data_IF_794251277674
#
_entry.id   IF_794251277674
#
_cell.length_a   1.000
_cell.length_b   1.000
_cell.length_c   1.000
_cell.angle_alpha   90.00
_cell.angle_beta   90.00
_cell.angle_gamma   90.00
#
_symmetry.space_group_name_H-M   'P 1'
#
loop_
_entity.id
_entity.type
_entity.pdbx_description
1 polymer ?
#
# COMPACT_ATOMS: atom_id res chain seq x y z
N UNK A 1 13.26 -17.39 23.08
CA UNK A 1 12.29 -15.82 22.97
C UNK A 1 11.90 -15.27 21.87
N UNK A 2 12.14 -15.17 20.72
CA UNK A 2 11.89 -14.84 19.24
C UNK A 2 10.45 -15.44 19.40
N UNK A 3 10.10 -16.89 19.25
CA UNK A 3 9.01 -17.48 18.82
C UNK A 3 7.86 -17.38 19.65
N UNK A 4 7.80 -16.59 20.76
CA UNK A 4 6.89 -15.83 21.52
C UNK A 4 6.26 -15.08 21.32
N UNK A 5 6.91 -13.70 20.56
CA UNK A 5 6.31 -12.54 20.17
C UNK A 5 6.07 -12.66 18.49
N UNK A 6 6.07 -13.24 17.59
CA UNK A 6 5.75 -13.88 16.69
C UNK A 6 4.42 -14.07 16.58
N UNK A 7 4.38 -14.91 17.54
CA UNK A 7 2.93 -16.12 17.81
C UNK A 7 1.80 -14.98 18.72
N UNK A 8 2.48 -13.92 19.32
CA UNK A 8 1.83 -12.98 19.94
C UNK A 8 1.48 -12.10 19.00
N UNK A 9 1.98 -11.96 18.22
CA UNK A 9 2.11 -10.51 17.00
C UNK A 9 0.90 -11.77 15.88
N UNK A 10 1.13 -12.53 15.53
CA UNK A 10 -0.21 -13.45 14.47
C UNK A 10 -1.45 -13.22 15.89
N UNK A 11 -1.30 -14.03 16.87
CA UNK A 11 -2.87 -13.23 17.21
C UNK A 11 -3.29 -12.03 17.09
N UNK A 12 -3.00 -10.95 17.27
CA UNK A 12 -3.41 -9.72 17.43
C UNK A 12 -3.82 -9.37 16.12
N UNK A 13 -2.90 -9.81 15.23
CA UNK A 13 -3.34 -9.53 13.60
C UNK A 13 -4.46 -10.37 12.86
N UNK A 14 -4.38 -11.72 13.77
CA UNK A 14 -5.97 -12.55 13.43
C UNK A 14 -7.16 -11.70 14.71
N UNK A 15 -6.65 -11.17 15.43
CA UNK A 15 -7.87 -9.84 16.44
C UNK A 15 -7.81 -9.08 15.85
N UNK A 16 -7.10 -8.33 15.16
CA UNK A 16 -7.74 -6.65 14.29
C UNK A 16 -8.56 -7.39 13.10
N UNK A 17 -8.09 -8.12 12.51
CA UNK A 17 -8.72 -8.99 11.67
C UNK A 17 -10.21 -9.04 11.53
N UNK A 18 -10.21 -9.72 12.33
CA UNK A 18 -12.25 -9.99 13.16
C UNK A 18 -12.30 -9.19 13.78
N UNK A 19 -11.81 -7.85 13.97
CA UNK A 19 -12.57 -6.53 14.59
C UNK A 19 -13.17 -5.50 13.06
N UNK A 20 -12.06 -5.84 12.31
CA UNK A 20 -12.50 -5.38 11.24
C UNK A 20 -13.07 -5.93 10.43
N UNK A 21 -13.64 -7.04 10.09
CA UNK A 21 -14.11 -8.48 9.07
C UNK A 21 -13.70 -8.60 7.86
N UNK A 22 -12.32 -8.39 8.13
CA UNK A 22 -11.35 -8.76 7.11
C UNK A 22 -10.95 -7.70 6.00
N UNK A 23 -11.41 -6.53 6.44
CA UNK A 23 -10.92 -5.10 6.09
C UNK A 23 -10.36 -4.67 5.96
N UNK A 24 -9.50 -3.74 5.23
CA UNK A 24 -8.42 -2.74 5.36
C UNK A 24 -9.29 -1.54 4.45
N UNK A 25 -9.45 -0.28 5.35
CA UNK A 25 -9.84 0.70 4.59
C UNK A 25 -9.00 2.00 5.30
N UNK A 26 -8.75 2.61 4.44
CA UNK A 26 -7.54 3.79 4.44
C UNK A 26 -8.00 5.02 3.73
N UNK A 27 -7.99 6.21 4.43
CA UNK A 27 -7.99 7.52 3.69
C UNK A 27 -6.82 8.11 3.99
N UNK A 28 -5.54 8.13 2.64
CA UNK A 28 -4.91 9.24 2.62
C UNK A 28 -5.01 10.47 2.03
N UNK A 29 -4.71 11.52 2.74
CA UNK A 29 -4.89 13.07 2.49
C UNK A 29 -3.71 14.11 2.47
N UNK A 30 -2.70 13.33 3.17
CA UNK A 30 -1.40 14.36 3.69
C UNK A 30 0.08 13.93 2.80
N UNK A 31 0.78 14.84 2.14
CA UNK A 31 1.25 14.09 1.73
C UNK A 31 1.81 14.44 -0.11
N UNK A 32 1.97 14.17 -0.81
CA UNK A 32 1.94 14.47 -2.41
C UNK A 32 2.50 13.35 -3.09
N UNK A 33 1.96 13.06 -4.54
CA UNK A 33 2.54 12.18 -5.50
C UNK A 33 3.74 13.04 -5.55
N UNK A 34 5.43 12.61 -6.00
CA UNK A 34 6.14 12.98 -6.84
C UNK A 34 6.25 11.90 -7.58
N UNK A 35 7.05 12.99 -8.97
CA UNK A 35 7.59 12.55 -10.21
C UNK A 35 9.04 11.58 -9.72
N UNK A 36 8.91 10.18 -10.33
CA UNK A 36 10.13 9.46 -10.06
C UNK A 36 10.29 9.71 -11.51
N UNK A 37 9.73 9.35 -12.68
CA UNK A 37 9.59 9.26 -14.17
C UNK A 37 8.88 9.95 -14.61
N UNK A 38 9.24 10.16 -15.84
CA UNK A 38 8.36 10.92 -16.98
C UNK A 38 6.84 10.55 -16.79
N UNK A 39 7.15 9.08 -16.80
CA UNK A 39 5.55 8.45 -16.77
C UNK A 39 5.03 7.39 -15.09
N UNK A 40 5.89 7.83 -14.04
CA UNK A 40 5.53 7.36 -12.85
C UNK A 40 5.83 8.39 -11.85
N UNK A 41 4.30 8.36 -10.62
CA UNK A 41 4.80 9.27 -9.79
C UNK A 41 4.40 8.01 -8.76
N UNK A 42 4.94 8.81 -7.50
CA UNK A 42 4.98 8.00 -5.63
C UNK A 42 4.68 8.85 -4.89
N UNK A 43 3.83 8.37 -4.05
CA UNK A 43 3.59 8.98 -2.51
C UNK A 43 4.28 7.94 -1.72
N UNK A 44 5.05 8.37 -0.85
CA UNK A 44 6.03 8.06 -0.42
C UNK A 44 6.17 8.74 1.48
N UNK A 45 5.34 7.86 2.26
CA UNK A 45 5.75 8.45 3.66
C UNK A 45 5.93 7.39 4.85
N UNK A 46 5.89 7.52 5.87
CA UNK A 46 6.19 6.42 7.31
C UNK A 46 4.88 5.15 7.15
N UNK A 47 6.14 4.26 6.35
CA UNK A 47 4.91 3.05 6.01
C UNK A 47 3.34 3.72 5.41
N UNK A 48 3.62 4.01 4.37
CA UNK A 48 3.16 3.86 2.81
C UNK A 48 3.86 4.35 1.72
N UNK A 49 3.55 3.51 0.73
CA UNK A 49 4.17 3.44 -0.43
C UNK A 49 3.41 3.13 -1.63
N UNK A 50 2.74 4.45 -2.48
CA UNK A 50 1.75 4.28 -3.59
C UNK A 50 2.50 4.40 -4.73
N UNK A 51 2.57 3.81 -5.80
CA UNK A 51 3.14 4.34 -6.96
C UNK A 51 2.04 4.41 -8.09
N UNK A 52 1.80 5.56 -9.04
CA UNK A 52 0.73 5.45 -9.74
C UNK A 52 1.65 5.51 -11.29
N UNK A 53 1.20 5.02 -12.45
CA UNK A 53 2.08 4.88 -13.58
C UNK A 53 0.99 4.91 -14.62
N UNK A 54 1.17 6.22 -15.63
CA UNK A 54 0.59 6.78 -16.48
C UNK A 54 1.19 6.16 -17.81
N UNK A 55 0.92 6.25 -19.14
CA UNK A 55 0.78 5.32 -20.22
C UNK A 55 2.01 6.29 -21.42
N UNK A 56 1.82 7.46 -20.88
CA UNK A 56 2.64 8.78 -21.35
C UNK A 56 2.71 9.67 -20.38
N UNK A 57 3.84 10.57 -20.91
CA UNK A 57 4.13 11.82 -19.43
C UNK A 57 2.86 12.60 -20.03
N UNK A 58 2.93 12.89 -18.58
CA UNK A 58 2.02 13.88 -18.67
C UNK A 58 2.53 15.64 -18.45
N UNK A 59 1.34 16.15 -19.13
CA UNK A 59 2.40 17.56 -19.73
C UNK A 59 1.76 18.78 -18.50
N UNK A 60 2.67 19.35 -18.07
CA UNK A 60 2.39 20.44 -17.53
C UNK A 60 1.52 21.56 -18.03
N UNK A 61 0.79 21.47 -16.97
CA UNK A 61 -0.94 22.96 -17.07
C UNK A 61 -1.70 22.63 -18.14
N UNK A 62 -2.09 21.24 -18.89
CA UNK A 62 -2.58 20.68 -19.67
C UNK A 62 -3.57 19.41 -19.09
N UNK A 63 -2.84 18.71 -18.10
CA UNK A 63 -3.38 17.87 -17.34
C UNK A 63 -5.18 18.05 -17.29
N UNK A 64 -5.96 17.36 -17.41
CA UNK A 64 -7.25 17.11 -16.79
C UNK A 64 -7.72 15.85 -16.38
N UNK A 65 -8.63 15.77 -16.23
CA UNK A 65 -9.46 14.25 -15.41
C UNK A 65 -9.45 13.46 -16.10
N UNK A 66 -9.77 13.73 -17.60
CA UNK A 66 -10.03 13.03 -19.13
C UNK A 66 -8.79 12.25 -19.39
N UNK A 67 -7.73 13.24 -19.19
CA UNK A 67 -6.24 12.96 -19.83
C UNK A 67 -6.04 11.99 -18.46
N UNK A 68 -5.96 12.19 -17.56
CA UNK A 68 -5.95 11.31 -16.42
C UNK A 68 -6.55 10.00 -15.96
N UNK A 69 -7.35 10.04 -16.75
CA UNK A 69 -8.38 8.27 -16.83
C UNK A 69 -7.68 7.90 -17.91
N UNK A 70 -7.96 8.58 -19.30
CA UNK A 70 -6.67 7.90 -20.45
C UNK A 70 -5.91 7.51 -20.60
N UNK A 71 -5.05 8.09 -19.75
CA UNK A 71 -3.31 7.42 -19.78
C UNK A 71 -3.29 6.80 -18.20
N UNK A 72 -4.20 6.40 -17.48
CA UNK A 72 -3.77 5.67 -16.50
C UNK A 72 -3.27 4.06 -17.10
N UNK A 73 -2.47 3.25 -16.18
CA UNK A 73 -1.83 2.49 -16.62
C UNK A 73 -1.88 1.50 -15.32
N UNK A 74 -1.02 1.93 -14.06
CA UNK A 74 -1.59 1.35 -13.35
C UNK A 74 -1.20 1.51 -12.08
N UNK A 75 -1.46 0.83 -10.46
CA UNK A 75 -1.14 1.57 -9.25
C UNK A 75 -0.25 0.25 -8.53
N UNK A 76 0.58 0.52 -8.07
CA UNK A 76 1.40 -0.38 -7.04
C UNK A 76 0.86 0.24 -5.19
N UNK A 77 0.92 -0.65 -4.50
CA UNK A 77 0.76 -0.49 -3.27
C UNK A 77 1.46 -1.56 -2.40
N UNK A 78 2.69 -0.91 -1.94
CA UNK A 78 3.35 -0.93 -0.99
C UNK A 78 3.35 -0.54 0.48
N UNK A 79 3.78 -1.33 1.57
CA UNK A 79 3.99 -1.00 3.18
C UNK A 79 2.49 -0.34 3.51
N UNK A 80 1.34 -0.58 3.14
CA UNK A 80 0.26 0.06 3.72
C UNK A 80 -0.16 -0.02 5.03
N UNK A 81 -0.85 0.80 6.16
CA UNK A 81 -0.69 -0.01 7.44
C UNK A 81 -1.92 -0.24 7.59
N UNK A 82 -1.62 -0.89 8.94
CA UNK A 82 -2.73 -1.56 9.89
C UNK A 82 -3.44 -0.83 10.74
N UNK A 83 -4.01 0.24 10.36
CA UNK A 83 -4.58 1.34 11.51
C UNK A 83 -5.31 0.62 12.76
N UNK A 84 -4.68 0.63 13.93
CA UNK A 84 -5.25 0.58 15.29
C UNK A 84 -4.23 -1.03 15.61
N UNK A 85 -4.02 -1.87 14.85
CA UNK A 85 -2.80 -2.64 15.04
C UNK A 85 -1.79 -2.24 16.06
N UNK A 86 -1.55 -2.49 16.66
CA UNK A 86 -0.21 -2.42 18.16
C UNK A 86 0.74 -3.23 17.31
N UNK A 87 1.76 -2.79 16.53
CA UNK A 87 2.94 -3.71 16.54
C UNK A 87 3.80 -3.67 16.63
N UNK A 88 4.78 -4.39 17.65
CA UNK A 88 6.20 -4.54 18.74
C UNK A 88 7.14 -3.68 18.00
N UNK A 89 7.85 -3.38 18.62
CA UNK A 89 9.42 -2.37 18.33
C UNK A 89 9.93 -3.59 17.51
N UNK A 90 10.80 -2.84 16.21
CA UNK A 90 11.24 -3.64 15.80
C UNK A 90 10.49 -4.28 14.55
N UNK A 91 9.56 -4.76 14.57
CA UNK A 91 8.65 -5.16 13.65
C UNK A 91 8.48 -4.61 12.57
N UNK A 92 8.05 -4.95 11.41
CA UNK A 92 7.14 -4.25 9.57
C UNK A 92 5.79 -5.21 10.15
N UNK A 93 5.27 -4.99 9.50
CA UNK A 93 3.59 -6.01 9.13
C UNK A 93 2.88 -5.08 8.14
N UNK A 94 2.92 -5.56 7.35
CA UNK A 94 2.30 -4.85 6.16
C UNK A 94 1.10 -6.15 5.34
N UNK A 95 -0.19 -5.76 4.85
CA UNK A 95 -0.98 -6.50 3.80
C UNK A 95 -0.25 -7.01 2.49
N UNK A 96 -0.43 -7.95 1.80
CA UNK A 96 0.01 -8.67 0.82
C UNK A 96 -1.22 -8.47 -0.32
N UNK A 97 -0.27 -7.66 -1.52
CA UNK A 97 -1.58 -7.82 -2.74
C UNK A 97 -1.05 -9.03 -3.74
N UNK A 98 -1.85 -9.80 -4.15
CA UNK A 98 -1.73 -10.89 -4.75
C UNK A 98 -1.01 -10.43 -5.93
N UNK A 99 -0.53 -9.17 -6.68
CA UNK A 99 0.10 -8.69 -7.68
C UNK A 99 0.83 -7.50 -7.29
N UNK A 100 2.13 -7.16 -7.67
CA UNK A 100 2.42 -5.84 -7.47
C UNK A 100 2.54 -4.54 -8.04
N UNK A 101 1.85 -4.64 -8.97
CA UNK A 101 0.64 -3.55 -9.72
C UNK A 101 -0.37 -4.13 -10.83
N UNK A 102 -1.64 -3.67 -10.27
CA UNK A 102 -2.58 -3.35 -10.95
C UNK A 102 -3.44 -2.41 -11.79
N UNK A 103 -4.19 -2.48 -12.17
CA UNK A 103 -4.93 -1.77 -12.98
C UNK A 103 -6.75 -1.81 -12.35
N UNK A 104 -6.88 -2.90 -12.19
CA UNK A 104 -8.50 -3.62 -11.98
C UNK A 104 -8.90 -2.67 -10.84
N UNK A 105 -10.13 -2.12 -10.65
CA UNK A 105 -10.34 -1.37 -9.34
C UNK A 105 -10.17 -0.20 -8.82
N UNK A 106 -9.20 0.37 -9.66
CA UNK A 106 -8.42 1.88 -9.49
C UNK A 106 -9.43 2.84 -10.42
N UNK A 107 -9.72 3.70 -9.16
CA UNK A 107 -10.55 4.24 -10.27
C UNK A 107 -10.19 6.22 -9.91
N UNK A 108 -9.66 7.03 -11.15
CA UNK A 108 -9.70 8.33 -11.02
C UNK A 108 -10.96 8.98 -10.57
N UNK A 109 -11.66 9.70 -9.89
CA UNK A 109 -12.05 10.04 -9.25
C UNK A 109 -13.10 11.30 -9.71
N UNK A 110 -11.64 12.49 -9.50
CA UNK A 110 -11.27 14.13 -9.93
C UNK A 110 -10.43 14.35 -9.82
N UNK A 111 -9.98 15.39 -10.52
CA UNK A 111 -8.72 15.99 -10.10
C UNK A 111 -8.99 17.55 -10.66
N UNK A 112 -8.78 18.51 -9.31
CA UNK A 112 -8.85 19.85 -9.32
C UNK A 112 -8.20 20.00 -8.28
N UNK A 113 -7.48 21.29 -8.71
CA UNK A 113 -6.75 22.17 -7.99
C UNK A 113 -4.99 21.51 -7.94
N UNK A 114 -4.68 20.82 -8.64
CA UNK A 114 -3.69 20.00 -9.08
C UNK A 114 -3.95 18.78 -7.72
N UNK A 115 -5.06 18.21 -7.33
CA UNK A 115 -5.04 17.39 -6.35
C UNK A 115 -6.18 15.93 -7.40
N UNK A 116 -5.41 15.17 -7.31
CA UNK A 116 -6.01 13.80 -7.57
C UNK A 116 -6.41 12.91 -6.41
N UNK A 117 -7.73 12.59 -6.67
CA UNK A 117 -8.70 12.13 -6.15
C UNK A 117 -9.09 10.80 -6.52
N UNK A 118 -8.56 9.58 -6.08
CA UNK A 118 -8.55 8.14 -6.42
C UNK A 118 -9.49 7.72 -5.35
N UNK A 119 -9.89 6.57 -5.60
CA UNK A 119 -10.66 4.98 -4.72
C UNK A 119 -9.86 3.91 -5.50
N UNK A 120 -9.30 3.07 -4.52
CA UNK A 120 -8.79 1.95 -5.32
C UNK A 120 -9.98 0.48 -4.43
N UNK A 121 -10.12 -0.09 -4.81
CA UNK A 121 -11.13 -1.42 -4.73
C UNK A 121 -9.85 -2.65 -4.83
N UNK A 122 -9.40 -3.41 -4.05
CA UNK A 122 -8.72 -4.59 -4.11
C UNK A 122 -8.72 -5.46 -2.83
N UNK A 123 -8.16 -6.99 -3.62
CA UNK A 123 -7.97 -7.87 -2.40
C UNK A 123 -6.42 -7.95 -1.76
N UNK A 124 -6.53 -8.13 -0.34
CA UNK A 124 -5.19 -9.08 0.19
C UNK A 124 -5.29 -10.12 0.32
N UNK A 125 -4.20 -11.14 0.16
CA UNK A 125 -4.18 -12.44 0.71
C UNK A 125 -3.83 -12.88 1.94
N UNK A 126 -2.52 -11.90 2.65
CA UNK A 126 -1.90 -12.21 3.35
C UNK A 126 -1.98 -11.10 4.33
N UNK A 127 -1.93 -11.03 5.49
CA UNK A 127 -0.97 -9.82 6.43
C UNK A 127 0.22 -10.61 6.90
N UNK A 128 1.70 -9.77 6.30
CA UNK A 128 3.18 -10.61 6.96
C UNK A 128 3.80 -9.58 7.48
N UNK A 129 4.48 -10.61 8.52
CA UNK A 129 5.71 -9.84 9.21
C UNK A 129 6.79 -10.00 9.19
N UNK A 130 7.91 -9.24 9.38
CA UNK A 130 9.16 -9.50 9.42
C UNK A 130 9.73 -8.63 10.66
N UNK A 131 10.93 -8.80 11.39
CA UNK A 131 11.93 -7.78 12.06
C UNK A 131 12.43 -7.13 11.10
N UNK A 132 13.03 -5.99 11.00
CA UNK A 132 13.57 -4.72 10.58
C UNK A 132 15.25 -5.11 10.54
N UNK A 133 15.79 -5.30 11.32
CA UNK A 133 17.37 -5.98 11.49
C UNK A 133 17.41 -7.27 10.96
N UNK A 134 16.51 -7.97 10.45
CA UNK A 134 17.12 -9.60 9.84
C UNK A 134 16.92 -9.28 8.58
N UNK A 135 17.66 -8.78 7.39
CA UNK A 135 17.53 -9.28 6.07
C UNK A 135 17.55 -10.65 5.58
N UNK A 136 16.53 -11.50 5.25
CA UNK A 136 16.77 -12.69 4.94
C UNK A 136 18.20 -13.00 4.09
N UNK A 137 18.55 -14.26 4.38
CA UNK A 137 20.03 -14.41 3.70
C UNK A 137 19.25 -14.76 2.67
N UNK A 138 19.80 -14.35 0.83
CA UNK A 138 19.03 -14.59 0.08
C UNK A 138 19.36 -16.01 -0.17
N UNK A 139 18.68 -17.08 -0.43
CA UNK A 139 18.12 -19.03 -0.64
C UNK A 139 18.52 -19.40 0.74
N UNK A 140 18.37 -18.84 1.85
CA UNK A 140 18.10 -19.43 3.07
C UNK A 140 16.66 -19.47 3.68
N UNK A 141 15.90 -20.51 4.04
CA UNK A 141 14.83 -19.78 4.98
C UNK A 141 14.69 -18.76 6.32
N UNK A 142 14.19 -18.15 6.32
CA UNK A 142 13.83 -17.21 7.57
C UNK A 142 14.16 -17.77 8.64
N UNK A 143 14.53 -17.05 9.59
CA UNK A 143 14.80 -17.74 10.93
C UNK A 143 13.70 -17.48 11.97
N UNK A 144 13.33 -19.05 12.54
CA UNK A 144 12.12 -19.05 13.14
C UNK A 144 11.58 -18.09 14.56
N UNK A 145 10.42 -17.79 14.06
CA UNK A 145 10.20 -16.43 14.97
C UNK A 145 10.79 -14.65 14.30
N UNK A 146 11.26 -15.23 13.22
CA UNK A 146 11.80 -13.59 12.33
C UNK A 146 10.62 -13.07 11.37
N UNK A 147 9.92 -14.37 11.00
CA UNK A 147 8.80 -13.59 10.21
C UNK A 147 7.48 -14.26 10.47
N UNK A 148 6.21 -13.81 10.16
CA UNK A 148 4.87 -14.44 10.11
C UNK A 148 3.99 -14.19 8.70
N UNK A 149 3.29 -15.01 8.86
CA UNK A 149 1.67 -14.34 7.78
C UNK A 149 0.92 -15.06 8.14
N UNK A 150 -0.29 -14.23 8.25
CA UNK A 150 -1.36 -14.26 8.52
C UNK A 150 -2.38 -14.05 7.54
N UNK A 151 -2.87 -15.84 6.72
CA UNK A 151 -3.07 -15.89 5.26
C UNK A 151 -4.91 -15.68 5.42
N UNK A 152 -5.86 -14.99 4.58
CA UNK A 152 -7.06 -14.37 4.97
C UNK A 152 -7.60 -14.03 3.56
N UNK A 153 -8.42 -13.84 3.13
CA UNK A 153 -8.90 -12.90 2.16
C UNK A 153 -9.57 -12.29 2.88
N UNK A 154 -8.54 -10.55 2.65
CA UNK A 154 -8.98 -9.68 3.02
C UNK A 154 -9.61 -8.58 2.09
N UNK A 155 -10.51 -7.40 2.30
CA UNK A 155 -11.08 -6.63 1.12
C UNK A 155 -10.18 -5.10 1.61
N UNK A 156 -9.89 -4.60 0.03
CA UNK A 156 -8.92 -3.68 0.46
C UNK A 156 -9.94 -2.36 -0.27
N UNK A 157 -10.11 -1.11 0.65
CA UNK A 157 -10.96 0.00 0.48
C UNK A 157 -10.01 0.96 0.39
N UNK A 158 -9.46 2.15 -0.47
CA UNK A 158 -8.68 3.10 0.20
C UNK A 158 -9.15 4.55 -0.67
N UNK A 159 -8.83 5.41 0.06
CA UNK A 159 -9.38 7.04 -0.83
C UNK A 159 -8.15 7.35 -0.52
N UNK A 160 -7.27 7.99 -1.97
CA UNK A 160 -6.38 9.17 -1.79
C UNK A 160 -6.90 10.17 -2.30
N UNK A 161 -6.52 11.31 -1.85
CA UNK A 161 -6.60 12.75 -2.02
C UNK A 161 -5.08 13.64 -1.65
N UNK A 162 -4.65 13.51 -2.73
CA UNK A 162 -3.30 14.20 -2.80
C UNK A 162 -3.03 14.63 -4.07
N UNK A 163 -2.28 15.68 -3.65
CA UNK A 163 -1.78 16.61 -4.80
C UNK A 163 -0.87 15.83 -6.02
N UNK A 164 -0.78 16.14 -7.11
CA UNK A 164 0.25 15.22 -8.24
C UNK A 164 1.06 16.71 -8.81
N UNK A 165 1.83 16.02 -8.50
CA UNK A 165 3.16 17.34 -8.87
C UNK A 165 3.88 16.75 -10.30
N UNK A 166 3.66 17.54 -11.18
CA UNK A 166 3.89 17.55 -12.17
C UNK A 166 4.63 18.50 -12.74
N UNK A 167 6.47 18.23 -12.98
CA UNK A 167 7.20 18.90 -13.19
C UNK A 167 7.44 19.33 -14.87
#
# INVERSE_FOLDING_TARGET
>A
MSSTVANDLENKIIQWLNVHGNKIELNISEGSFQQLTPTIYAHTSPGIYISIGFKQPLQPGTVDLEELQQNFNYIALDKLPLLGLDVPSGWKVYPQTPMSSFDEGVRIDAYENHRLHLTISTRFFAIYGNKIEEHPIMDKPAEEGTYLQVRRDIEGFIKVNLPLMIE
#
